data_IF_193157729160
#
_entry.id   IF_193157729160
#
_cell.length_a   1.000
_cell.length_b   1.000
_cell.length_c   1.000
_cell.angle_alpha   90.00
_cell.angle_beta   90.00
_cell.angle_gamma   90.00
#
_symmetry.space_group_name_H-M   'P 1'
#
loop_
_entity.id
_entity.type
_entity.pdbx_description
1 polymer ?
#
# COMPACT_ATOMS: atom_id res chain seq x y z
N UNK A 1 11.29 -13.99 -13.81
CA UNK A 1 10.44 -12.32 -13.49
C UNK A 1 10.33 -12.65 -12.06
N UNK A 2 10.96 -11.94 -11.30
CA UNK A 2 10.71 -12.03 -9.66
C UNK A 2 10.21 -10.47 -9.41
N UNK A 3 8.50 -10.99 -9.22
CA UNK A 3 7.42 -10.03 -9.09
C UNK A 3 7.17 -9.78 -7.47
N UNK A 4 8.49 -10.11 -7.08
CA UNK A 4 8.33 -10.06 -5.28
C UNK A 4 8.44 -8.75 -4.56
N UNK A 5 8.68 -7.58 -5.40
CA UNK A 5 8.65 -6.35 -5.30
C UNK A 5 7.46 -5.27 -5.75
N UNK A 6 6.22 -5.72 -6.22
CA UNK A 6 5.01 -4.92 -6.68
C UNK A 6 4.26 -5.20 -5.54
N UNK A 7 3.34 -3.81 -5.81
CA UNK A 7 2.28 -3.79 -4.40
C UNK A 7 1.25 -2.62 -5.67
N UNK A 8 0.11 -3.09 -5.09
CA UNK A 8 -1.04 -2.63 -5.25
C UNK A 8 -1.23 -1.35 -3.96
N UNK A 9 -1.35 -0.26 -4.30
CA UNK A 9 -1.47 0.86 -3.46
C UNK A 9 -2.69 1.71 -3.85
N UNK A 10 -3.77 1.70 -3.27
CA UNK A 10 -5.28 2.17 -2.63
C UNK A 10 -6.05 3.09 -1.78
N UNK A 11 -6.66 3.85 -1.63
CA UNK A 11 -6.36 4.54 -1.00
C UNK A 11 -8.11 4.31 -0.17
N UNK A 12 -8.51 4.35 1.18
CA UNK A 12 -9.70 4.61 2.15
C UNK A 12 -10.23 5.47 0.76
N UNK A 13 -11.48 5.21 1.24
CA UNK A 13 -12.39 6.08 1.07
C UNK A 13 -13.14 7.44 2.04
N UNK A 14 -12.61 7.28 3.43
CA UNK A 14 -12.86 7.42 4.43
C UNK A 14 -11.76 6.80 5.13
N UNK A 15 -10.39 8.22 5.53
CA UNK A 15 -9.51 8.05 6.14
C UNK A 15 -9.25 8.07 7.96
N UNK A 16 -10.58 8.24 8.10
CA UNK A 16 -11.24 7.96 10.02
C UNK A 16 -11.55 6.95 10.25
N UNK A 17 -11.84 5.49 9.38
CA UNK A 17 -12.38 4.19 9.29
C UNK A 17 -10.96 3.79 9.62
N UNK A 18 -10.82 2.94 11.29
CA UNK A 18 -9.65 2.11 11.57
C UNK A 18 -9.36 1.12 11.11
N UNK A 19 -10.48 0.07 11.12
CA UNK A 19 -10.64 -0.70 10.48
C UNK A 19 -11.23 -1.03 9.16
N UNK A 20 -10.94 -0.44 7.71
CA UNK A 20 -11.47 -0.24 6.62
C UNK A 20 -12.19 -1.79 5.81
N UNK A 21 -13.09 -1.77 5.79
CA UNK A 21 -13.67 -3.47 5.12
C UNK A 21 -12.96 -2.92 3.71
N UNK A 22 -13.65 -4.26 2.73
CA UNK A 22 -13.44 -4.06 1.57
C UNK A 22 -13.68 -3.17 0.55
N UNK A 23 -15.15 -3.08 1.17
CA UNK A 23 -16.04 -2.17 0.81
C UNK A 23 -15.66 -0.16 1.28
N UNK A 24 -15.26 -0.13 2.12
CA UNK A 24 -14.05 1.14 2.36
C UNK A 24 -13.47 1.33 1.49
N UNK A 25 -12.37 0.53 0.52
CA UNK A 25 -11.66 0.89 -0.54
C UNK A 25 -11.84 1.41 -1.38
N UNK A 26 -10.96 2.15 -2.30
CA UNK A 26 -11.74 2.07 -3.68
C UNK A 26 -11.04 1.06 -4.83
N UNK A 27 -11.56 0.82 -5.57
CA UNK A 27 -11.65 -0.16 -6.54
C UNK A 27 -10.16 0.17 -7.65
N UNK A 28 -9.63 0.89 -7.79
CA UNK A 28 -8.98 2.04 -8.65
C UNK A 28 -7.31 2.10 -8.01
N UNK A 29 -6.64 1.95 -8.30
CA UNK A 29 -5.35 2.04 -7.66
C UNK A 29 -4.25 2.31 -8.98
N UNK A 30 -3.02 2.15 -8.20
CA UNK A 30 -1.72 2.03 -8.66
C UNK A 30 -0.89 0.77 -8.07
N UNK A 31 -0.53 0.09 -9.34
CA UNK A 31 0.68 -1.04 -8.91
C UNK A 31 2.11 -0.14 -9.03
N UNK A 32 3.15 -0.62 -8.02
CA UNK A 32 4.01 0.32 -7.31
C UNK A 32 5.39 -0.39 -7.61
N UNK A 33 6.21 -0.34 -7.83
CA UNK A 33 7.52 -0.75 -7.54
C UNK A 33 8.07 -0.38 -6.01
N UNK A 34 8.73 -1.50 -5.33
CA UNK A 34 8.95 -1.06 -4.16
C UNK A 34 10.80 -0.51 -4.36
N UNK A 35 11.34 0.22 -4.79
CA UNK A 35 13.00 0.84 -4.84
C UNK A 35 13.61 0.59 -3.57
N UNK A 36 13.01 0.75 -2.40
CA UNK A 36 13.75 0.71 -1.31
C UNK A 36 12.90 0.59 0.02
N UNK A 37 13.86 0.12 0.71
CA UNK A 37 13.23 -0.79 2.76
C UNK A 37 14.00 -0.08 3.75
N UNK A 38 13.24 1.11 4.35
CA UNK A 38 14.27 1.51 5.32
C UNK A 38 13.78 0.35 6.20
N UNK A 39 14.59 0.11 7.29
CA UNK A 39 14.60 -0.76 8.69
C UNK A 39 14.75 0.08 9.51
N UNK A 40 13.56 0.66 10.51
CA UNK A 40 13.89 1.34 11.78
C UNK A 40 14.22 0.05 12.91
N UNK A 41 15.60 0.67 13.66
CA UNK A 41 15.52 -0.87 14.93
C UNK A 41 14.17 -0.30 15.68
N UNK A 42 13.38 -1.41 16.38
CA UNK A 42 13.09 -1.69 17.26
C UNK A 42 11.68 -2.36 16.58
N UNK A 43 10.59 -2.08 15.65
CA UNK A 43 9.48 -2.26 16.08
C UNK A 43 9.20 -2.73 14.55
N UNK A 44 9.18 -1.84 13.44
CA UNK A 44 8.57 -3.15 12.31
C UNK A 44 8.97 -1.98 10.61
N UNK A 45 9.39 -2.53 9.59
CA UNK A 45 9.86 -1.65 8.39
C UNK A 45 8.55 -0.69 8.09
N UNK A 46 8.81 0.52 8.70
CA UNK A 46 7.35 1.23 9.09
C UNK A 46 7.98 2.19 7.41
N UNK A 47 9.18 2.44 7.02
CA UNK A 47 9.10 3.41 5.36
C UNK A 47 9.84 2.81 4.26
N UNK A 48 8.98 3.12 3.49
CA UNK A 48 9.39 2.63 1.95
C UNK A 48 9.26 3.57 0.99
N UNK A 49 10.41 3.36 -0.10
CA UNK A 49 10.75 4.29 -1.01
C UNK A 49 9.58 3.55 -2.87
N UNK A 50 8.68 3.66 -2.78
CA UNK A 50 8.03 3.53 -3.76
C UNK A 50 7.81 4.03 -5.08
N UNK A 51 7.85 3.39 -6.26
CA UNK A 51 7.52 4.08 -7.82
C UNK A 51 6.26 3.64 -8.66
N UNK A 52 5.57 4.12 -8.56
CA UNK A 52 4.01 4.04 -9.25
C UNK A 52 4.73 3.85 -10.93
N UNK A 53 4.12 2.48 -10.96
CA UNK A 53 4.42 2.35 -12.49
C UNK A 53 3.07 2.07 -13.36
N UNK A 54 1.71 1.99 -12.88
CA UNK A 54 0.73 1.90 -13.97
C UNK A 54 -0.93 1.82 -13.13
N UNK A 55 -1.24 2.47 -13.68
CA UNK A 55 -3.00 2.44 -12.82
C UNK A 55 -3.51 0.87 -13.19
N UNK A 56 -4.68 0.46 -12.25
CA UNK A 56 -4.81 -0.59 -12.33
C UNK A 56 -6.70 -0.79 -11.32
N UNK A 57 -7.28 -1.68 -11.61
CA UNK A 57 -8.79 -1.65 -10.79
C UNK A 57 -8.81 -3.35 -10.35
N UNK A 58 -8.59 -3.33 -9.16
CA UNK A 58 -8.71 -4.61 -8.48
C UNK A 58 -9.72 -4.80 -7.13
N UNK A 59 -9.93 -5.93 -7.23
CA UNK A 59 -10.66 -6.16 -5.75
C UNK A 59 -10.11 -6.73 -4.83
N UNK A 60 -10.51 -5.33 -3.72
CA UNK A 60 -8.94 -5.93 -2.79
C UNK A 60 -9.57 -6.93 -1.50
N UNK A 61 -8.52 -7.60 -1.19
CA UNK A 61 -9.65 -8.69 -0.87
C UNK A 61 -8.04 -8.89 1.07
N UNK A 62 -7.09 -8.58 0.83
CA UNK A 62 -6.84 -8.06 2.05
C UNK A 62 -5.53 -6.59 1.66
N UNK A 63 -5.39 -6.40 2.82
CA UNK A 63 -4.47 -5.03 2.30
C UNK A 63 -3.79 -4.99 4.19
N UNK A 64 -2.47 -4.31 4.36
CA UNK A 64 -1.66 -3.58 5.14
C UNK A 64 -1.66 -2.30 5.04
N UNK A 65 -2.29 -2.08 6.30
CA UNK A 65 -2.13 -0.18 6.14
C UNK A 65 -0.80 0.36 6.63
N UNK A 66 -0.57 1.46 5.72
CA UNK A 66 1.22 1.76 5.60
C UNK A 66 0.75 3.50 6.19
N UNK A 67 1.21 3.44 7.92
CA UNK A 67 0.96 4.52 8.27
C UNK A 67 2.50 5.93 8.08
N UNK A 68 1.71 6.78 6.72
CA UNK A 68 2.81 7.73 6.51
C UNK A 68 3.32 8.56 7.55
N UNK A 69 4.04 8.90 8.81
CA UNK A 69 4.82 9.65 9.30
C UNK A 69 5.28 10.75 8.29
N UNK A 70 4.45 12.07 8.76
CA UNK A 70 5.09 13.41 8.43
C UNK A 70 6.54 13.49 8.85
#
# INVERSE_FOLDING_TARGET
>A
MNNDRELFLVAQKDSTTEDPTEDNLYTHGTVASIMQLLKLQGIILSKFLVEGTSKGKKFVTSYREINFIR
#
